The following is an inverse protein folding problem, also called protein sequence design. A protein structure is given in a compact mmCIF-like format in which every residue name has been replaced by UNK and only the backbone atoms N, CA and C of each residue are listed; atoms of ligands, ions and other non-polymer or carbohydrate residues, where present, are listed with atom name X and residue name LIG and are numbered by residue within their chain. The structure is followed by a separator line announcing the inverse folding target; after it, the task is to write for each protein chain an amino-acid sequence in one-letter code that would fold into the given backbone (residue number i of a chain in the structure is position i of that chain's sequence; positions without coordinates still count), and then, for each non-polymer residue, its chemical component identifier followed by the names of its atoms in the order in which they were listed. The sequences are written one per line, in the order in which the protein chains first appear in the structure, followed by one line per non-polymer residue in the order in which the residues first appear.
data_IF_174053637969
#
_entry.id   IF_174053637969
#
_cell.length_a   1.000
_cell.length_b   1.000
_cell.length_c   1.000
_cell.angle_alpha   90.00
_cell.angle_beta   90.00
_cell.angle_gamma   90.00
#
_symmetry.space_group_name_H-M   'P 1'
#
loop_
_entity.id
_entity.type
_entity.pdbx_description
1 polymer ?
#
# COMPACT_ATOMS: atom_id res chain seq x y z
N UNK A 1 0.81 -13.48 4.33
CA UNK A 1 1.15 -11.79 5.04
C UNK A 1 -0.04 -12.15 6.31
N UNK A 2 0.49 -11.55 7.18
CA UNK A 2 -1.21 -12.12 8.27
C UNK A 2 -2.23 -10.51 8.01
N UNK A 3 -3.46 -11.11 8.62
CA UNK A 3 -4.29 -10.15 8.75
C UNK A 3 -4.13 -9.76 9.94
N UNK A 4 -4.47 -8.58 10.08
CA UNK A 4 -4.76 -7.63 11.28
C UNK A 4 -6.03 -7.05 11.28
N UNK A 5 -6.56 -6.24 12.74
CA UNK A 5 -7.31 -5.48 12.46
C UNK A 5 -7.57 -3.86 12.21
N UNK A 6 -8.42 -3.64 11.72
CA UNK A 6 -8.22 -2.04 10.97
C UNK A 6 -7.61 -1.42 11.66
N UNK A 7 -6.93 -0.46 11.76
CA UNK A 7 -6.35 0.43 12.57
C UNK A 7 -6.35 2.20 11.98
N UNK A 8 -7.55 2.88 12.23
CA UNK A 8 -8.17 4.40 11.89
C UNK A 8 -7.00 5.18 12.12
N UNK A 9 -5.87 4.98 12.98
CA UNK A 9 -4.82 5.48 13.48
C UNK A 9 -3.42 5.47 12.07
N UNK A 10 -4.01 4.74 11.24
CA UNK A 10 -2.83 4.86 10.14
C UNK A 10 -2.93 5.98 8.95
N UNK A 11 -1.78 6.28 8.35
CA UNK A 11 -2.39 7.41 7.23
C UNK A 11 -2.75 6.82 6.46
N UNK A 12 -3.96 7.27 5.85
CA UNK A 12 -4.05 6.40 4.09
C UNK A 12 -3.26 7.34 2.94
N UNK A 13 -2.66 5.88 2.10
CA UNK A 13 -2.08 7.15 0.65
C UNK A 13 -2.67 6.13 -0.17
N UNK A 14 -2.99 7.01 -1.29
CA UNK A 14 -4.28 6.83 -2.39
C UNK A 14 -2.39 6.71 -3.69
N UNK A 15 -3.12 5.76 -4.11
CA UNK A 15 -2.39 5.10 -5.50
C UNK A 15 -2.04 6.01 -6.48
N UNK A 16 -0.59 6.21 -6.86
CA UNK A 16 -0.32 7.10 -7.58
C UNK A 16 0.79 6.41 -8.72
N UNK A 17 0.53 5.90 -9.51
CA UNK A 17 1.31 5.51 -10.45
C UNK A 17 2.62 6.85 -11.36
N UNK A 18 2.10 7.53 -11.31
CA UNK A 18 3.54 8.70 -11.73
C UNK A 18 4.85 8.94 -10.85
N UNK A 19 4.96 8.04 -9.61
CA UNK A 19 5.81 8.25 -8.35
C UNK A 19 7.25 8.02 -9.39
N UNK A 20 8.03 8.66 -8.68
CA UNK A 20 9.66 9.14 -9.31
C UNK A 20 10.74 8.01 -8.43
N UNK A 21 11.20 7.58 -8.73
CA UNK A 21 12.22 6.25 -8.55
C UNK A 21 11.58 5.62 -7.15
N UNK A 22 11.08 4.62 -8.42
CA UNK A 22 9.51 3.34 -7.53
C UNK A 22 10.38 2.24 -7.32
N UNK A 23 10.53 2.17 -6.10
CA UNK A 23 11.26 1.37 -5.26
C UNK A 23 10.18 0.30 -4.76
N UNK A 24 10.89 -0.96 -4.34
CA UNK A 24 10.07 -2.04 -3.41
C UNK A 24 9.96 -1.46 -2.25
N UNK A 25 8.63 -1.40 -1.29
CA UNK A 25 8.00 -1.22 -0.19
C UNK A 25 7.30 -2.56 0.49
N UNK A 26 7.62 -2.72 1.53
CA UNK A 26 7.68 -3.73 2.40
C UNK A 26 5.95 -3.86 2.39
N UNK A 27 5.39 -4.71 2.48
CA UNK A 27 3.71 -5.17 2.94
C UNK A 27 4.14 -5.26 4.30
N UNK A 28 3.87 -5.09 5.50
CA UNK A 28 3.87 -5.94 6.60
C UNK A 28 2.58 -6.96 7.25
N UNK A 29 1.46 -6.06 6.76
CA UNK A 29 0.23 -6.79 6.99
C UNK A 29 -0.78 -6.33 6.45
N UNK A 30 -2.22 -7.13 6.47
CA UNK A 30 -3.55 -6.35 5.27
C UNK A 30 -4.76 -6.57 6.59
N UNK A 31 -5.39 -5.56 6.55
CA UNK A 31 -6.73 -5.57 7.00
C UNK A 31 -7.71 -5.61 5.92
N UNK A 32 -9.17 -5.91 6.52
CA UNK A 32 -10.54 -5.83 5.88
C UNK A 32 -11.33 -4.90 6.27
N UNK A 33 -11.71 -4.01 5.33
CA UNK A 33 -13.01 -3.42 6.10
C UNK A 33 -14.21 -3.67 5.20
N UNK A 34 -15.18 -3.88 5.61
CA UNK A 34 -16.53 -5.05 4.76
C UNK A 34 -15.95 -5.27 4.32
N UNK A 35 -16.06 -5.19 1.87
CA UNK A 35 -15.66 -5.65 1.19
C UNK A 35 -14.21 -5.19 0.98
N UNK A 36 -13.62 -4.51 1.19
CA UNK A 36 -12.34 -3.67 1.10
C UNK A 36 -11.13 -4.05 1.67
N UNK A 37 -9.68 -4.08 0.78
CA UNK A 37 -8.98 -4.60 1.18
C UNK A 37 -7.69 -3.81 1.34
N UNK A 38 -6.88 -3.60 2.63
CA UNK A 38 -6.21 -2.38 2.80
C UNK A 38 -4.90 -3.33 2.93
N UNK A 39 -3.69 -2.91 2.66
CA UNK A 39 -2.83 -3.03 2.87
C UNK A 39 -1.92 -2.16 3.88
N UNK A 40 -0.95 -2.62 5.12
CA UNK A 40 -0.28 -1.92 5.96
C UNK A 40 0.98 -2.14 5.51
N UNK A 41 2.04 -0.89 5.88
CA UNK A 41 3.40 -0.75 5.68
C UNK A 41 3.64 0.64 6.70
N UNK A 42 4.78 0.72 6.48
CA UNK A 42 5.93 1.69 6.73
C UNK A 42 6.68 2.67 6.01
N UNK A 43 6.01 3.90 5.97
CA UNK A 43 6.34 4.76 4.51
C UNK A 43 7.26 6.02 5.32
N UNK A 44 7.58 6.78 4.58
CA UNK A 44 7.42 8.28 4.33
C UNK A 44 6.51 9.13 4.73
N UNK A 45 6.27 10.20 4.88
CA UNK A 45 5.22 11.81 5.59
C UNK A 45 4.34 11.72 3.86
N UNK A 46 2.95 11.52 4.17
CA UNK A 46 2.14 11.67 2.80
C UNK A 46 2.68 13.19 2.09
N UNK A 47 3.32 13.57 2.67
CA UNK A 47 3.38 14.79 1.46
C UNK A 47 4.90 14.93 0.78
N UNK A 48 5.67 13.70 0.90
CA UNK A 48 7.03 13.38 0.46
C UNK A 48 7.22 12.05 -0.06
N UNK A 49 6.04 11.23 -0.24
CA UNK A 49 5.97 9.88 -0.60
C UNK A 49 4.61 9.26 -0.44
N UNK A 50 5.12 8.97 -1.93
CA UNK A 50 3.91 8.19 -2.70
C UNK A 50 3.78 6.71 -2.75
N UNK A 51 2.35 6.21 -2.78
CA UNK A 51 2.62 4.55 -3.31
C UNK A 51 1.91 4.52 -4.71
N UNK A 52 2.26 3.18 -5.49
CA UNK A 52 1.96 2.33 -6.64
C UNK A 52 1.47 1.15 -6.14
N UNK A 53 0.81 0.57 -6.56
CA UNK A 53 0.12 -0.69 -6.35
C UNK A 53 -0.17 -1.37 -7.46
N UNK A 54 0.27 -3.27 -7.78
CA UNK A 54 -0.58 -3.50 -8.68
C UNK A 54 -0.95 -4.77 -7.86
N UNK A 55 -1.97 -5.43 -8.75
CA UNK A 55 -2.87 -6.50 -8.03
C UNK A 55 -2.61 -7.41 -9.43
N UNK A 56 -2.10 -8.74 -8.80
CA UNK A 56 -2.93 -9.70 -9.70
C UNK A 56 -3.36 -11.00 -9.32
N UNK A 57 -5.11 -11.45 -9.60
CA UNK A 57 -5.64 -12.05 -8.64
C UNK A 57 -5.96 -13.32 -9.78
N UNK A 58 -6.19 -14.43 -8.68
CA UNK A 58 -6.31 -15.63 -9.12
C UNK A 58 -7.84 -15.85 -8.14
N UNK A 59 -8.41 -17.39 -8.30
CA UNK A 59 -9.41 -17.42 -7.99
C UNK A 59 -8.98 -18.30 -6.05
N UNK A 60 -7.91 -18.15 -5.66
CA UNK A 60 -7.55 -18.34 -4.91
C UNK A 60 -6.67 -17.56 -3.75
N UNK A 61 -5.53 -16.56 -4.39
CA UNK A 61 -5.00 -15.05 -4.53
C UNK A 61 -5.47 -14.52 -4.56
N UNK A 62 -4.63 -12.98 -3.65
CA UNK A 62 -4.45 -12.10 -4.54
C UNK A 62 -3.29 -11.89 -3.70
N UNK A 63 -2.34 -11.46 -5.13
CA UNK A 63 -0.93 -10.97 -5.16
C UNK A 63 -0.90 -9.73 -5.29
N UNK A 64 0.11 -8.62 -4.03
CA UNK A 64 0.04 -7.60 -4.54
C UNK A 64 1.48 -7.24 -4.46
N UNK A 65 1.67 -6.46 -5.53
CA UNK A 65 3.29 -5.77 -5.69
C UNK A 65 3.21 -4.16 -4.99
N UNK A 66 3.77 -3.12 -4.01
CA UNK A 66 3.14 -2.24 -3.56
C UNK A 66 5.43 -1.49 -4.08
N UNK A 67 5.07 -0.32 -4.54
CA UNK A 67 6.01 0.08 -5.04
C UNK A 67 5.76 1.50 -3.81
N UNK A 68 7.24 2.58 -3.54
CA UNK A 68 7.26 3.60 -2.81
C UNK A 68 8.14 4.44 -3.90
N UNK A 69 7.94 5.86 -3.90
CA UNK A 69 8.64 6.29 -4.65
C UNK A 69 8.22 8.16 -3.87
N UNK A 70 8.78 9.16 -4.60
CA UNK A 70 8.73 10.70 -4.60
C UNK A 70 7.40 10.75 -5.45
N UNK A 71 6.24 11.69 -4.97
CA UNK A 71 4.89 11.93 -6.08
C UNK A 71 5.96 13.08 -7.03
N UNK A 72 5.35 13.28 -7.89
CA UNK A 72 6.08 14.27 -8.91
C UNK A 72 6.25 15.66 -8.35
N UNK A 73 5.35 16.16 -7.65
CA UNK A 73 5.27 17.63 -7.25
C UNK A 73 5.94 18.10 -6.22
N UNK A 74 6.38 16.79 -5.69
CA UNK A 74 7.54 16.91 -4.30
C UNK A 74 8.92 16.80 -4.46
N UNK A 75 9.21 16.41 -5.65
CA UNK A 75 10.51 16.83 -6.23
C UNK A 75 11.04 18.15 -6.35
N UNK A 76 12.62 18.21 -5.29
CA UNK A 76 12.93 19.00 -5.11
C UNK A 76 12.27 19.85 -4.02
N UNK A 77 11.84 19.50 -2.99
CA UNK A 77 10.92 19.69 -1.90
C UNK A 77 11.67 19.68 -0.64
N UNK A 78 11.74 20.47 0.32
CA UNK A 78 12.41 19.93 1.55
C UNK A 78 11.48 18.77 2.41
N UNK A 79 11.64 17.66 1.94
CA UNK A 79 11.08 16.41 2.95
C UNK A 79 12.06 16.23 4.52
N UNK A 80 10.87 15.99 5.37
CA UNK A 80 11.90 15.69 6.68
C UNK A 80 11.79 13.79 6.94
N UNK A 81 12.73 13.24 6.96
CA UNK A 81 13.12 11.71 7.84
C UNK A 81 12.24 11.52 8.64
N UNK A 82 10.66 11.28 8.67
CA UNK A 82 9.75 10.84 9.46
C UNK A 82 8.89 9.99 8.84
N UNK A 83 9.27 8.29 9.94
CA UNK A 83 8.64 7.33 9.21
C UNK A 83 7.32 6.96 9.80
N UNK A 84 6.14 6.82 9.40
CA UNK A 84 4.74 7.01 9.41
C UNK A 84 4.07 5.34 9.15
N UNK A 85 3.16 4.90 10.04
CA UNK A 85 2.59 4.04 9.51
C UNK A 85 1.49 4.36 8.22
N UNK A 86 1.43 3.91 7.42
CA UNK A 86 0.24 3.56 6.22
C UNK A 86 -0.14 2.55 6.02
N UNK A 87 -1.16 2.58 5.07
CA UNK A 87 -2.44 2.04 4.61
C UNK A 87 -2.78 2.37 3.23
N UNK A 88 -2.77 1.69 2.53
CA UNK A 88 -3.67 1.70 1.24
C UNK A 88 -4.57 0.70 0.53
N UNK A 89 -5.70 1.20 0.26
CA UNK A 89 -6.76 0.12 -0.34
C UNK A 89 -6.71 -0.27 -1.66
N UNK A 90 -6.47 -1.42 -1.92
CA UNK A 90 -6.11 -2.41 -2.38
C UNK A 90 -7.02 -3.02 -3.77
N UNK A 91 -6.92 -1.91 -5.07
CA UNK A 91 -8.13 -2.70 -5.58
C UNK A 91 -8.53 -3.49 -6.34
N UNK A 92 -9.46 -4.26 -5.28
CA UNK A 92 -9.70 -5.55 -6.47
C UNK A 92 -10.84 -5.84 -7.66
N UNK A 93 -10.69 -6.66 -8.08
CA UNK A 93 -11.58 -6.73 -9.40
C UNK A 93 -13.01 -7.64 -9.01
N UNK A 94 -12.65 -8.75 -7.73
CA UNK A 94 -14.01 -9.19 -7.05
C UNK A 94 -13.44 -9.11 -5.32
N UNK A 95 -14.61 -9.37 -4.78
CA UNK A 95 -14.58 -9.40 -3.55
C UNK A 95 -13.67 -10.14 -2.78
N UNK A 96 -12.95 -10.11 -1.82
CA UNK A 96 -11.62 -10.50 -1.28
C UNK A 96 -12.07 -12.26 -0.51
N UNK A 97 -13.16 -12.54 0.02
CA UNK A 97 -13.27 -13.84 0.08
C UNK A 97 -12.28 -14.49 1.12
N UNK A 98 -12.77 -15.83 0.55
CA UNK A 98 -11.43 -16.65 1.53
C UNK A 98 -10.22 -16.86 0.78
N UNK A 99 -9.96 -15.78 -0.21
CA UNK A 99 -8.44 -15.59 -0.98
C UNK A 99 -7.38 -15.33 0.16
N UNK A 100 -6.04 -16.20 -0.05
CA UNK A 100 -4.78 -15.86 0.22
C UNK A 100 -4.37 -14.62 -0.12
N UNK A 101 -4.06 -13.72 0.77
CA UNK A 101 -3.21 -12.00 0.46
C UNK A 101 -1.65 -12.77 0.06
N UNK A 102 -1.09 -12.08 -0.61
CA UNK A 102 0.56 -12.17 -0.72
C UNK A 102 0.96 -11.31 -1.19
N UNK A 103 2.75 -11.67 -0.79
CA UNK A 103 3.09 -9.96 -1.34
C UNK A 103 4.43 -11.12 -2.15
N UNK A 104 5.06 -9.90 -2.94
CA UNK A 104 6.44 -10.45 -3.52
C UNK A 104 7.55 -10.73 -2.36
N UNK A 105 8.06 -11.47 -2.60
CA UNK A 105 9.36 -11.88 -1.56
C UNK A 105 10.55 -11.08 -1.55
#
# INVERSE_FOLDING_TARGET
MPEVPLDPARTLFADNAAIIDPHLTRIESFSRDGDRLLVNFTAGTPDCFGVHMTTQETADAVTIDLRGGTPPESVGRMCIALAVHGAAEVPLQAPLGSRQVLAPA
#
